data_IF_143355432645
#
_entry.id   IF_143355432645
#
_cell.length_a   1.000
_cell.length_b   1.000
_cell.length_c   1.000
_cell.angle_alpha   90.00
_cell.angle_beta   90.00
_cell.angle_gamma   90.00
#
_symmetry.space_group_name_H-M   'P 1'
#
loop_
_entity.id
_entity.type
_entity.pdbx_description
1 polymer ?
#
# COMPACT_ATOMS: atom_id res chain seq x y z
N UNK A 1 8.75 22.83 -13.45
CA UNK A 1 8.11 21.69 -13.10
C UNK A 1 7.29 22.22 -11.87
N UNK A 2 6.19 21.89 -11.43
CA UNK A 2 5.61 22.15 -10.27
C UNK A 2 5.74 21.11 -9.21
N UNK A 3 5.83 21.66 -8.20
CA UNK A 3 6.30 21.05 -6.54
C UNK A 3 4.92 20.40 -6.20
N UNK A 4 3.91 20.19 -7.32
CA UNK A 4 2.45 19.32 -7.25
C UNK A 4 3.24 18.10 -7.80
N UNK A 5 3.61 18.11 -8.86
CA UNK A 5 3.98 17.06 -9.95
C UNK A 5 4.95 16.16 -9.22
N UNK A 6 5.82 17.01 -8.12
CA UNK A 6 6.66 16.06 -7.52
C UNK A 6 6.04 15.48 -6.12
N UNK A 7 5.19 15.92 -5.45
CA UNK A 7 4.28 15.21 -4.43
C UNK A 7 3.46 13.99 -5.18
N UNK A 8 2.87 13.82 -6.47
CA UNK A 8 2.49 13.53 -7.01
C UNK A 8 3.06 12.19 -7.58
N UNK A 9 4.47 12.24 -7.79
CA UNK A 9 4.97 11.21 -8.42
C UNK A 9 5.93 10.54 -7.16
N UNK A 10 5.79 11.34 -5.81
CA UNK A 10 6.43 10.36 -5.00
C UNK A 10 5.40 9.86 -4.23
N UNK A 11 4.16 9.67 -4.19
CA UNK A 11 2.96 8.97 -3.79
C UNK A 11 2.87 8.03 -4.59
N UNK A 12 3.74 7.63 -5.45
CA UNK A 12 3.42 6.46 -6.23
C UNK A 12 1.99 6.38 -7.17
N UNK A 13 1.73 7.66 -7.62
CA UNK A 13 0.10 7.82 -7.81
C UNK A 13 -0.84 6.66 -8.91
N UNK A 14 -0.16 6.14 -9.53
CA UNK A 14 -0.99 4.93 -10.47
C UNK A 14 -1.24 4.17 -8.87
N UNK A 15 -0.39 3.16 -8.16
CA UNK A 15 -0.90 2.47 -7.10
C UNK A 15 -1.86 2.93 -6.54
N UNK A 16 -1.52 4.75 -5.90
CA UNK A 16 -2.67 4.99 -5.35
C UNK A 16 -3.96 5.18 -5.69
N UNK A 17 -4.10 5.36 -6.86
CA UNK A 17 -4.92 5.49 -7.05
C UNK A 17 -6.10 4.20 -7.78
N UNK A 18 -5.51 3.15 -7.64
CA UNK A 18 -5.87 1.73 -8.02
C UNK A 18 -6.47 1.50 -6.51
N UNK A 19 -5.63 1.24 -5.65
CA UNK A 19 -6.26 1.35 -4.07
C UNK A 19 -7.23 2.08 -3.46
N UNK A 20 -7.19 3.94 -3.71
CA UNK A 20 -8.17 4.53 -3.72
C UNK A 20 -9.04 4.03 -4.65
N UNK A 21 -9.69 3.61 -6.27
CA UNK A 21 -10.62 2.97 -6.59
C UNK A 21 -11.03 2.11 -5.93
N UNK A 22 -10.38 1.22 -5.91
CA UNK A 22 -10.22 0.14 -4.80
C UNK A 22 -11.70 -0.32 -4.17
N UNK A 23 -11.35 1.05 -2.76
CA UNK A 23 -11.69 1.56 -1.71
C UNK A 23 -12.79 1.84 -1.87
N UNK A 24 -13.02 2.74 -2.67
CA UNK A 24 -14.07 3.27 -3.22
C UNK A 24 -15.23 2.76 -3.53
N UNK A 25 -14.74 1.69 -4.57
CA UNK A 25 -16.22 0.53 -5.06
C UNK A 25 -16.55 -0.28 -3.94
N UNK A 26 -15.73 -0.54 -3.08
CA UNK A 26 -16.65 -1.23 -1.62
C UNK A 26 -16.65 -0.04 -0.65
N UNK A 27 -16.72 1.05 -0.52
CA UNK A 27 -17.52 2.05 -0.21
C UNK A 27 -19.02 2.55 -0.74
N UNK A 28 -18.93 2.45 -1.86
CA UNK A 28 -20.20 2.42 -2.73
C UNK A 28 -20.95 1.04 -2.79
N UNK A 29 -20.27 0.42 -2.42
CA UNK A 29 -21.47 -0.78 -1.88
C UNK A 29 -21.89 -0.46 -1.22
N UNK A 30 -21.42 0.08 0.44
CA UNK A 30 -22.08 -0.72 1.94
C UNK A 30 -23.02 0.85 2.37
N UNK A 31 -21.87 2.10 1.44
CA UNK A 31 -22.78 3.17 2.00
C UNK A 31 -23.52 4.10 0.41
N UNK A 32 -24.29 5.24 0.83
CA UNK A 32 -24.30 6.01 -0.01
C UNK A 32 -23.22 7.37 -0.94
N UNK A 33 -23.17 7.79 -1.85
CA UNK A 33 -22.05 8.72 -2.33
C UNK A 33 -21.20 9.28 -1.39
N UNK A 34 -21.98 9.66 -0.60
CA UNK A 34 -21.09 10.69 0.53
C UNK A 34 -20.42 10.87 1.37
N UNK A 35 -20.45 9.43 1.77
CA UNK A 35 -19.86 8.54 3.06
C UNK A 35 -18.41 8.19 2.16
N UNK A 36 -19.38 7.58 0.93
CA UNK A 36 -17.97 6.76 -0.31
C UNK A 36 -17.17 7.55 -0.38
N UNK A 37 -17.42 8.28 -0.75
CA UNK A 37 -16.34 9.61 -1.28
C UNK A 37 -15.39 9.90 -0.44
N UNK A 38 -15.96 10.47 1.26
CA UNK A 38 -14.97 10.56 2.26
C UNK A 38 -14.02 9.52 2.88
N UNK A 39 -14.63 8.32 2.08
CA UNK A 39 -13.95 7.04 2.63
C UNK A 39 -12.83 6.95 1.59
N UNK A 40 -12.73 6.93 0.38
CA UNK A 40 -12.34 7.23 -0.71
C UNK A 40 -10.74 8.47 -0.57
N UNK A 41 -11.54 9.49 0.34
CA UNK A 41 -10.01 10.47 0.24
C UNK A 41 -9.46 10.07 1.25
N UNK A 42 -9.73 9.48 2.41
CA UNK A 42 -8.97 8.74 3.80
C UNK A 42 -8.17 7.82 3.58
N UNK A 43 -8.87 7.17 2.51
CA UNK A 43 -7.71 5.78 1.71
C UNK A 43 -6.58 6.74 1.21
N UNK A 44 -6.83 7.56 0.21
CA UNK A 44 -5.52 8.32 -0.63
C UNK A 44 -5.33 9.14 0.30
N UNK A 45 -5.43 9.51 1.47
CA UNK A 45 -3.80 10.39 2.24
C UNK A 45 -3.52 9.26 2.76
N UNK A 46 -3.92 8.02 3.06
CA UNK A 46 -3.16 6.89 3.88
C UNK A 46 -2.02 6.81 2.62
N UNK A 47 -2.54 6.13 1.74
CA UNK A 47 -1.65 6.19 0.46
C UNK A 47 -0.30 7.18 0.26
N UNK A 48 -1.17 8.16 0.42
CA UNK A 48 -0.14 9.49 0.19
C UNK A 48 1.05 9.32 1.36
N UNK A 49 0.76 8.71 2.33
CA UNK A 49 1.85 9.08 3.77
C UNK A 49 2.70 7.29 3.59
N UNK A 50 1.97 6.46 2.86
CA UNK A 50 2.82 5.44 2.75
C UNK A 50 3.91 5.45 1.39
N UNK A 51 3.41 6.03 0.55
CA UNK A 51 3.82 5.96 -1.22
C UNK A 51 5.52 7.32 -0.72
N UNK A 52 4.87 8.61 0.16
CA UNK A 52 5.79 9.38 0.57
C UNK A 52 7.34 9.09 1.17
N UNK A 53 6.58 8.06 2.43
CA UNK A 53 7.32 7.67 3.40
C UNK A 53 8.30 6.88 2.89
N UNK A 54 8.02 5.59 1.71
CA UNK A 54 8.98 4.68 1.01
C UNK A 54 9.87 5.95 0.09
N UNK A 55 9.51 7.39 -0.97
CA UNK A 55 9.92 7.74 -1.95
C UNK A 55 11.32 8.31 -0.49
N UNK A 56 10.63 9.06 0.17
CA UNK A 56 12.01 9.88 1.19
C UNK A 56 12.93 8.65 1.84
N UNK A 57 13.36 7.71 2.28
CA UNK A 57 13.26 6.69 2.81
C UNK A 57 14.14 6.30 1.16
N UNK A 58 14.20 5.68 1.11
CA UNK A 58 15.00 5.46 -0.54
C UNK A 58 15.49 6.45 -1.48
N UNK A 59 15.98 7.43 -1.11
CA UNK A 59 16.12 8.80 -1.39
C UNK A 59 17.26 7.92 -2.35
N UNK A 60 18.32 8.01 -1.10
CA UNK A 60 19.94 8.04 -1.02
C UNK A 60 19.97 6.23 -2.14
N UNK A 61 19.21 5.43 -1.43
CA UNK A 61 19.66 4.01 -2.67
C UNK A 61 19.20 4.73 -4.05
N UNK A 62 17.87 5.63 -4.25
CA UNK A 62 17.60 5.73 -5.35
C UNK A 62 18.23 6.48 -6.10
N UNK A 63 19.56 7.32 -5.49
CA UNK A 63 20.42 8.13 -5.88
C UNK A 63 21.89 7.34 -6.29
N UNK A 64 22.02 6.83 -5.48
CA UNK A 64 23.08 5.85 -5.65
C UNK A 64 22.34 4.85 -7.49
N UNK A 65 21.38 4.16 -7.70
CA UNK A 65 20.98 3.66 -8.46
C UNK A 65 20.97 4.72 -10.22
N UNK A 66 21.23 5.95 -9.56
CA UNK A 66 20.61 7.01 -10.97
C UNK A 66 18.94 6.65 -11.60
N UNK A 67 18.41 6.19 -10.52
CA UNK A 67 16.63 6.45 -10.74
C UNK A 67 16.03 7.68 -10.79
N UNK A 68 16.69 8.41 -11.71
CA UNK A 68 16.78 9.67 -12.64
C UNK A 68 14.77 10.02 -13.12
N UNK A 69 13.88 8.87 -12.47
CA UNK A 69 12.29 9.03 -12.98
C UNK A 69 11.73 9.55 -11.56
N UNK A 70 12.44 9.03 -10.35
CA UNK A 70 12.31 9.43 -8.97
C UNK A 70 12.02 11.09 -8.56
N UNK A 71 11.35 11.43 -8.07
CA UNK A 71 11.24 13.45 -8.21
C UNK A 71 12.17 14.05 -6.95
N UNK A 72 12.66 13.39 -5.99
CA UNK A 72 13.40 13.74 -5.28
C UNK A 72 14.99 13.85 -6.30
N UNK A 73 15.58 12.37 -6.80
CA UNK A 73 16.51 12.36 -7.74
C UNK A 73 16.52 13.28 -8.52
N UNK A 74 15.44 13.41 -9.66
CA UNK A 74 15.16 14.68 -10.22
C UNK A 74 15.14 16.33 -10.08
N UNK A 75 15.13 15.96 -8.22
CA UNK A 75 15.28 17.46 -7.94
C UNK A 75 13.84 18.48 -8.14
N UNK A 76 12.62 17.83 -8.26
CA UNK A 76 11.25 18.23 -8.28
C UNK A 76 11.32 19.31 -7.14
N UNK A 77 11.43 17.86 -6.20
CA UNK A 77 11.13 18.40 -4.79
C UNK A 77 12.47 17.92 -3.81
N UNK A 78 12.55 18.59 -3.02
CA UNK A 78 13.66 18.28 -1.54
C UNK A 78 13.03 17.60 -0.81
N UNK A 79 14.05 16.62 -0.38
CA UNK A 79 13.80 15.92 0.66
C UNK A 79 12.66 16.26 2.41
N UNK A 80 13.32 17.62 2.51
CA UNK A 80 12.39 18.17 3.75
C UNK A 80 11.26 18.77 3.14
N UNK A 81 11.01 19.61 2.41
CA UNK A 81 9.56 19.70 1.31
C UNK A 81 8.89 18.16 1.36
N UNK A 82 8.95 16.96 0.88
CA UNK A 82 8.36 15.71 1.09
C UNK A 82 8.07 15.76 2.73
N UNK A 83 9.00 16.52 3.61
CA UNK A 83 8.92 15.59 4.83
C UNK A 83 7.77 16.40 5.50
N UNK A 84 8.10 17.91 5.23
CA UNK A 84 7.34 18.62 5.88
C UNK A 84 5.28 17.73 5.65
N UNK A 85 5.09 17.27 3.97
CA UNK A 85 3.74 16.94 3.89
C UNK A 85 3.76 15.60 4.46
N UNK A 86 4.77 14.91 4.54
CA UNK A 86 4.55 13.78 5.17
C UNK A 86 3.54 13.87 6.76
N UNK A 87 4.55 14.93 7.90
CA UNK A 87 4.28 15.43 8.77
C UNK A 87 2.73 15.49 9.05
N UNK A 88 2.35 16.55 8.38
CA UNK A 88 1.08 16.77 8.12
C UNK A 88 -0.16 15.73 7.52
N UNK A 89 0.26 14.89 6.47
CA UNK A 89 -0.55 14.20 6.34
C UNK A 89 -1.05 13.00 6.97
N UNK A 90 0.04 12.61 7.94
CA UNK A 90 -0.06 11.72 8.70
C UNK A 90 -0.81 11.81 10.33
N UNK A 91 -1.14 12.90 10.95
CA UNK A 91 -2.13 13.26 11.95
C UNK A 91 -3.66 13.15 10.68
N UNK A 92 -3.22 13.67 9.47
CA UNK A 92 -4.34 14.25 9.05
C UNK A 92 -5.14 12.92 8.63
N UNK A 93 -4.39 11.87 7.84
CA UNK A 93 -5.03 10.40 7.58
C UNK A 93 -5.50 10.01 8.45
N UNK A 94 -4.74 9.92 9.70
CA UNK A 94 -5.01 9.16 11.10
C UNK A 94 -6.69 9.70 11.24
N UNK A 95 -6.67 10.55 11.09
CA UNK A 95 -7.79 11.94 12.13
C UNK A 95 -9.46 11.56 11.08
N UNK A 96 -9.19 11.59 9.73
CA UNK A 96 -10.03 11.39 8.85
C UNK A 96 -10.30 10.06 8.88
N UNK A 97 -9.99 9.03 8.83
CA UNK A 97 -9.88 7.69 8.82
C UNK A 97 -10.55 7.13 10.34
N UNK A 98 -10.36 7.59 11.41
CA UNK A 98 -11.01 7.04 12.80
C UNK A 98 -12.10 7.74 13.01
N UNK A 99 -12.36 9.49 12.55
CA UNK A 99 -13.47 10.38 12.87
C UNK A 99 -14.52 10.07 12.07
N UNK A 100 -13.77 10.04 10.46
CA UNK A 100 -14.75 9.56 9.72
C UNK A 100 -15.70 8.19 9.15
N UNK A 101 -16.64 8.33 8.02
CA UNK A 101 -17.39 7.28 8.14
C UNK A 101 -17.12 5.76 8.54
N UNK A 102 -15.62 5.46 8.26
CA UNK A 102 -15.00 3.73 9.00
C UNK A 102 -15.51 4.20 10.11
N UNK A 103 -15.28 5.24 11.33
CA UNK A 103 -15.73 4.91 12.46
C UNK A 103 -14.65 4.38 12.85
N UNK A 104 -14.53 4.28 14.20
CA UNK A 104 -13.18 3.74 15.25
C UNK A 104 -13.10 2.18 14.81
N UNK A 105 -13.82 1.23 14.91
CA UNK A 105 -13.48 0.08 14.03
C UNK A 105 -12.79 -0.42 12.79
N UNK A 106 -13.66 0.16 12.10
CA UNK A 106 -13.31 0.19 10.56
C UNK A 106 -11.80 1.38 10.90
N UNK A 107 -11.73 2.59 10.79
CA UNK A 107 -10.64 3.58 11.11
C UNK A 107 -9.40 2.45 11.33
N UNK A 108 -9.59 1.74 12.44
CA UNK A 108 -7.81 1.73 13.22
C UNK A 108 -7.61 -0.19 12.11
N UNK A 109 -8.94 -0.57 11.90
CA UNK A 109 -8.16 -1.75 10.56
C UNK A 109 -8.01 -1.16 9.82
N UNK A 110 -8.36 0.24 8.93
CA UNK A 110 -7.79 0.62 7.69
C UNK A 110 -6.04 1.03 8.70
N UNK A 111 -5.65 1.84 9.30
CA UNK A 111 -4.52 2.04 9.97
C UNK A 111 -3.74 1.45 10.30
N UNK A 112 -4.42 0.49 10.34
CA UNK A 112 -3.05 -1.27 10.59
C UNK A 112 -2.97 -1.48 9.30
N UNK A 113 -3.70 -1.15 8.11
CA UNK A 113 -3.00 -1.66 6.52
C UNK A 113 -1.74 -0.50 6.16
N UNK A 114 -2.09 0.88 6.49
CA UNK A 114 -1.09 2.19 6.33
C UNK A 114 0.17 1.58 7.61
N UNK A 115 -0.09 1.89 8.67
CA UNK A 115 1.32 0.97 9.59
C UNK A 115 1.75 -0.09 8.73
N UNK A 116 1.40 -1.61 8.43
CA UNK A 116 1.57 -2.38 7.81
C UNK A 116 2.56 -1.79 6.53
N UNK A 117 1.90 -1.06 5.65
CA UNK A 117 2.66 -0.06 4.50
C UNK A 117 3.77 0.66 4.68
N UNK A 118 4.10 1.02 6.05
CA UNK A 118 4.96 1.97 6.44
C UNK A 118 6.11 1.10 7.06
N UNK A 119 5.66 -0.04 7.60
CA UNK A 119 6.54 -1.24 8.57
C UNK A 119 7.58 -1.52 7.50
N UNK A 120 7.00 -2.14 6.46
CA UNK A 120 7.42 -2.55 5.13
C UNK A 120 8.58 -1.91 4.12
N UNK A 121 8.28 -0.44 4.21
CA UNK A 121 9.27 0.70 3.85
C UNK A 121 10.55 0.69 5.00
N UNK A 122 10.22 0.35 5.93
CA UNK A 122 11.69 0.53 6.70
C UNK A 122 12.14 -0.82 7.43
N UNK A 123 10.96 -1.72 7.25
CA UNK A 123 11.57 -3.12 7.72
C UNK A 123 11.55 -4.66 7.53
N UNK A 124 10.54 -4.90 6.94
CA UNK A 124 9.92 -5.83 6.19
C UNK A 124 10.44 -6.12 4.75
N UNK A 125 10.67 -5.04 3.91
CA UNK A 125 11.31 -5.53 2.77
C UNK A 125 12.63 -6.25 2.63
N UNK A 126 13.47 -6.01 3.64
CA UNK A 126 14.41 -6.22 4.05
C UNK A 126 14.67 -8.00 4.37
N UNK A 127 13.41 -8.51 5.01
CA UNK A 127 13.28 -9.98 5.90
C UNK A 127 12.28 -10.52 4.85
N UNK A 128 12.69 -11.99 5.43
CA UNK A 128 11.84 -12.84 4.89
C UNK A 128 10.07 -13.03 5.27
N UNK A 129 10.07 -11.84 6.32
CA UNK A 129 8.24 -11.67 6.33
C UNK A 129 7.99 -10.52 5.66
N UNK A 130 8.73 -10.17 3.99
CA UNK A 130 7.78 -9.56 3.67
C UNK A 130 6.77 -9.35 2.83
N UNK A 131 6.20 -10.50 2.71
CA UNK A 131 4.69 -10.38 2.32
C UNK A 131 3.77 -10.46 3.44
N UNK A 132 4.20 -10.27 4.63
CA UNK A 132 3.10 -10.20 5.53
C UNK A 132 2.23 -8.80 5.79
N UNK A 133 2.99 -7.67 5.51
CA UNK A 133 2.33 -6.38 5.57
C UNK A 133 1.34 -6.48 4.30
N UNK A 134 1.95 -7.03 3.08
CA UNK A 134 0.79 -7.15 1.90
C UNK A 134 -0.42 -7.69 2.39
N UNK A 135 -0.31 -9.10 3.29
CA UNK A 135 -0.92 -10.01 3.28
C UNK A 135 -2.02 -9.12 4.31
N UNK A 136 -1.53 -8.27 5.46
CA UNK A 136 -2.45 -7.70 6.25
C UNK A 136 -3.44 -5.94 5.79
N UNK A 137 -3.01 -5.77 5.05
CA UNK A 137 -2.74 -4.33 4.26
C UNK A 137 -4.06 -4.63 3.47
N UNK A 138 -4.10 -5.81 2.34
CA UNK A 138 -5.09 -6.07 1.47
C UNK A 138 -6.13 -6.71 2.21
N UNK A 139 -6.06 -7.51 3.24
CA UNK A 139 -6.99 -8.13 4.21
C UNK A 139 -7.76 -6.46 4.92
N UNK A 140 -6.97 -5.85 5.17
CA UNK A 140 -7.50 -4.53 5.68
C UNK A 140 -8.76 -3.71 5.13
N UNK A 141 -8.40 -3.02 4.26
CA UNK A 141 -9.28 -2.75 2.97
C UNK A 141 -10.59 -3.05 2.80
N UNK A 142 -11.04 -3.54 2.05
CA UNK A 142 -12.20 -3.77 2.60
C UNK A 142 -12.78 -4.54 3.76
N UNK A 143 -12.07 -5.05 4.09
CA UNK A 143 -12.67 -5.70 5.74
C UNK A 143 -12.84 -3.98 6.70
N UNK A 144 -12.56 -3.12 6.49
CA UNK A 144 -12.91 -2.12 7.09
C UNK A 144 -14.22 -1.44 7.03
N UNK A 145 -14.03 -1.24 5.70
CA UNK A 145 -15.69 -0.82 5.21
C UNK A 145 -16.79 -1.47 5.78
N UNK A 146 -16.30 -3.18 5.35
CA UNK A 146 -17.49 -3.85 6.29
C UNK A 146 -17.89 -3.94 7.47
N UNK A 147 -16.57 -3.47 8.05
CA UNK A 147 -16.53 -3.14 9.84
C UNK A 147 -17.05 -1.80 9.85
N UNK A 148 -16.71 -0.90 9.29
CA UNK A 148 -17.42 0.33 9.38
C UNK A 148 -19.48 0.28 9.48
N UNK A 149 -19.81 -0.80 8.97
CA UNK A 149 -21.07 -0.86 8.73
C UNK A 149 -21.74 -1.91 9.82
N UNK A 150 -20.70 -2.62 10.85
CA UNK A 150 -20.93 -3.30 12.00
C UNK A 150 -21.68 -4.79 11.07
N UNK A 151 -20.94 -5.32 9.62
CA UNK A 151 -20.53 -6.24 9.22
C UNK A 151 -19.45 -7.03 9.22
N UNK A 152 -19.51 -8.68 9.74
CA UNK A 152 -18.79 -9.11 9.85
C UNK A 152 -18.04 -9.49 8.44
N UNK A 153 -16.50 -9.10 8.32
CA UNK A 153 -16.42 -9.24 6.84
C UNK A 153 -16.21 -10.92 6.56
N UNK A 154 -16.86 -11.08 5.41
CA UNK A 154 -16.81 -12.69 4.81
C UNK A 154 -15.58 -13.19 4.77
N UNK A 155 -15.28 -14.24 4.47
CA UNK A 155 -14.07 -15.20 4.73
C UNK A 155 -13.51 -14.35 3.52
N UNK A 156 -14.22 -14.16 1.96
CA UNK A 156 -13.04 -13.93 1.03
C UNK A 156 -12.80 -12.44 1.09
N UNK A 157 -13.19 -11.90 1.92
CA UNK A 157 -12.38 -10.30 1.97
C UNK A 157 -11.12 -10.18 2.67
N UNK A 158 -11.05 -11.06 3.76
CA UNK A 158 -10.11 -11.05 4.24
C UNK A 158 -9.03 -12.21 4.27
N UNK A 159 -9.36 -13.04 3.44
CA UNK A 159 -8.21 -14.88 3.11
C UNK A 159 -8.37 -14.53 1.69
N UNK A 160 -9.07 -13.94 0.95
CA UNK A 160 -9.21 -13.62 -0.33
C UNK A 160 -7.74 -12.04 -0.57
N UNK A 161 -8.35 -11.48 0.21
CA UNK A 161 -7.27 -9.94 0.25
C UNK A 161 -6.02 -10.45 0.45
N UNK A 162 -5.62 -11.48 1.51
CA UNK A 162 -4.20 -11.43 1.86
C UNK A 162 -3.28 -12.44 1.01
N UNK A 163 -4.15 -13.33 0.15
CA UNK A 163 -3.35 -14.29 -1.04
C UNK A 163 -2.94 -13.32 -2.32
N UNK A 164 -4.07 -12.73 -2.76
CA UNK A 164 -3.77 -11.57 -3.88
C UNK A 164 -2.99 -10.64 -3.28
N UNK A 165 -3.02 -9.83 -2.06
CA UNK A 165 -1.51 -9.05 -1.55
C UNK A 165 -0.72 -9.44 -1.60
N UNK A 166 -0.32 -10.63 -0.91
CA UNK A 166 1.14 -11.43 -1.21
C UNK A 166 1.51 -11.74 -2.63
N UNK A 167 0.13 -12.29 -3.26
CA UNK A 167 1.01 -12.15 -4.81
C UNK A 167 1.23 -10.81 -5.26
N UNK A 168 0.81 -9.34 -5.53
CA UNK A 168 0.90 -8.21 -5.69
C UNK A 168 2.06 -8.01 -5.20
N UNK A 169 2.64 -8.47 -3.91
CA UNK A 169 4.27 -8.14 -3.47
C UNK A 169 5.09 -8.87 -4.22
N UNK A 170 4.75 -9.97 -4.62
CA UNK A 170 6.18 -11.11 -5.43
C UNK A 170 5.88 -10.54 -6.45
N UNK A 171 4.97 -9.98 -7.00
CA UNK A 171 4.86 -9.65 -8.62
C UNK A 171 5.81 -8.55 -8.46
N UNK A 172 5.46 -7.31 -7.99
CA UNK A 172 5.84 -5.56 -7.48
C UNK A 172 7.56 -6.05 -7.67
N UNK A 173 7.84 -6.46 -6.83
CA UNK A 173 9.70 -7.00 -6.70
C UNK A 173 10.37 -7.56 -7.57
N UNK A 174 9.71 -8.52 -8.74
CA UNK A 174 10.59 -8.95 -9.54
C UNK A 174 10.82 -8.08 -10.77
N UNK A 175 10.49 -6.98 -10.83
CA UNK A 175 11.19 -5.73 -12.02
C UNK A 175 12.49 -5.50 -11.39
N UNK A 176 12.77 -5.01 -10.06
CA UNK A 176 13.90 -4.32 -9.43
C UNK A 176 14.70 -5.17 -8.96
N UNK A 177 14.53 -6.34 -8.69
CA UNK A 177 15.10 -7.18 -7.81
C UNK A 177 16.60 -7.05 -7.56
N UNK A 178 17.16 -7.67 -9.04
CA UNK A 178 18.41 -7.54 -8.69
C UNK A 178 18.88 -5.86 -8.37
N UNK A 179 18.74 -5.26 -8.75
CA UNK A 179 19.04 -3.95 -7.58
C UNK A 179 18.93 -3.54 -6.40
N UNK A 180 17.36 -3.96 -6.18
CA UNK A 180 17.23 -4.42 -4.99
C UNK A 180 17.73 -5.20 -4.10
N UNK A 181 18.58 -6.17 -4.83
CA UNK A 181 19.75 -7.26 -3.70
C UNK A 181 20.92 -6.59 -3.57
N UNK A 182 21.50 -5.25 -4.57
CA UNK A 182 22.74 -4.77 -4.32
C UNK A 182 22.65 -3.62 -3.42
N UNK A 183 21.17 -3.60 -3.12
CA UNK A 183 20.81 -2.02 -1.99
C UNK A 183 20.54 -2.85 -0.25
N UNK A 184 20.67 -4.76 -0.51
CA UNK A 184 20.94 -5.56 0.44
C UNK A 184 19.29 -5.30 1.26
N UNK A 185 17.94 -5.24 -0.25
CA UNK A 185 16.98 -5.62 0.21
C UNK A 185 16.42 -6.67 -0.03
N UNK A 186 16.55 -7.70 0.59
CA UNK A 186 16.51 -9.34 0.67
C UNK A 186 15.04 -9.98 1.02
N UNK A 187 14.27 -9.33 0.30
CA UNK A 187 12.81 -10.19 1.02
C UNK A 187 13.02 -11.42 0.35
N UNK A 188 11.45 -12.08 1.27
CA UNK A 188 11.69 -13.01 0.88
C UNK A 188 11.46 -13.36 -0.97
N UNK A 189 10.75 -12.86 -1.92
CA UNK A 189 10.94 -12.92 -3.46
C UNK A 189 12.16 -13.00 -3.88
N UNK A 190 13.25 -12.09 -3.29
CA UNK A 190 14.70 -11.93 -3.78
C UNK A 190 15.47 -12.94 -3.19
N UNK A 191 15.01 -13.51 -2.02
CA UNK A 191 15.31 -14.91 -1.73
C UNK A 191 15.14 -16.51 -2.47
N UNK A 192 13.91 -16.31 -2.97
CA UNK A 192 13.42 -17.12 -3.73
C UNK A 192 14.39 -17.11 -5.37
N UNK A 193 14.18 -15.86 -5.67
CA UNK A 193 14.64 -15.67 -6.72
C UNK A 193 13.56 -15.33 -7.81
N UNK A 194 13.82 -15.19 -8.89
CA UNK A 194 13.07 -14.23 -10.22
C UNK A 194 11.63 -15.57 -10.13
N UNK A 195 12.26 -16.30 -10.68
CA UNK A 195 11.71 -17.81 -11.25
C UNK A 195 10.79 -18.63 -10.30
N UNK A 196 11.20 -18.89 -9.26
CA UNK A 196 10.41 -19.42 -7.49
C UNK A 196 9.13 -18.37 -7.37
N UNK A 197 10.08 -16.41 -7.33
CA UNK A 197 8.51 -16.04 -7.13
C UNK A 197 7.62 -15.71 -8.28
N UNK A 198 7.51 -16.04 -9.43
CA UNK A 198 6.74 -16.27 -10.47
C UNK A 198 5.77 -17.21 -9.88
N UNK A 199 6.31 -18.52 -9.90
CA UNK A 199 5.00 -19.90 -9.71
C UNK A 199 4.38 -19.78 -8.18
N UNK A 200 5.04 -18.59 -6.83
CA UNK A 200 4.65 -18.33 -6.08
C UNK A 200 3.56 -17.08 -5.68
N UNK A 201 3.22 -16.57 -6.70
CA UNK A 201 2.43 -15.52 -7.28
C UNK A 201 1.22 -16.33 -7.66
N UNK A 202 1.50 -17.14 -8.79
CA UNK A 202 0.75 -17.86 -9.58
C UNK A 202 -0.41 -18.81 -8.67
N UNK A 203 0.04 -19.61 -7.86
CA UNK A 203 -0.45 -19.78 -6.66
C UNK A 203 -1.15 -19.52 -6.09
N UNK A 204 -1.00 -18.40 -5.30
CA UNK A 204 -1.34 -17.09 -4.37
C UNK A 204 -2.59 -16.34 -4.82
N UNK A 205 -2.34 -16.19 -6.64
CA UNK A 205 -3.13 -15.84 -7.62
C UNK A 205 -4.46 -17.10 -7.67
N UNK A 206 -4.13 -18.22 -7.87
CA UNK A 206 -5.18 -19.46 -7.85
C UNK A 206 -5.95 -19.46 -6.55
N UNK A 207 -5.11 -19.69 -5.10
CA UNK A 207 -5.63 -19.85 -4.15
C UNK A 207 -6.44 -18.40 -3.92
N UNK A 208 -6.59 -17.37 -3.93
CA UNK A 208 -7.14 -16.02 -4.02
C UNK A 208 -8.42 -16.37 -4.94
N UNK A 209 -8.35 -16.70 -5.90
CA UNK A 209 -9.53 -17.27 -7.02
C UNK A 209 -10.48 -18.13 -6.38
N UNK A 210 -9.82 -19.04 -6.07
CA UNK A 210 -10.78 -20.65 -5.40
C UNK A 210 -11.67 -20.28 -3.91
N UNK A 211 -10.71 -19.61 -3.33
CA UNK A 211 -11.46 -18.34 -1.96
C UNK A 211 -12.63 -17.82 -2.25
N UNK A 212 -12.57 -16.82 -3.65
CA UNK A 212 -13.58 -15.84 -3.76
C UNK A 212 -14.71 -16.69 -4.63
N UNK A 213 -14.42 -17.91 -5.00
CA UNK A 213 -15.74 -19.04 -5.43
C UNK A 213 -16.13 -19.78 -4.53
N UNK A 214 -15.52 -19.95 -3.17
CA UNK A 214 -15.85 -20.75 -2.36
C UNK A 214 -16.43 -20.44 -1.32
N UNK A 215 -16.65 -18.78 -1.01
CA UNK A 215 -16.90 -17.65 -0.28
C UNK A 215 -17.62 -16.30 -0.69
#
# INVERSE_FOLDING_TARGET
>A
MSKLQGLRKASHFGPTLIVTTIGWLFANYYWWEGPAYVIAFGIFCGQLVVGWSNDLYDYEDDLAHHRTKKPLVAGLITPEYLRKWIYFMTPFAFLINLFGPLGIKGGLVYMLGIACGIGYNFYFKFNAASPLPFAIAFAALPSSIAISKDITPPVWMWLGGALWGMAAHFINVIKDMDQDQASGINGLPQRLGKKRSVVAAGILIALGAITLYLF
#
